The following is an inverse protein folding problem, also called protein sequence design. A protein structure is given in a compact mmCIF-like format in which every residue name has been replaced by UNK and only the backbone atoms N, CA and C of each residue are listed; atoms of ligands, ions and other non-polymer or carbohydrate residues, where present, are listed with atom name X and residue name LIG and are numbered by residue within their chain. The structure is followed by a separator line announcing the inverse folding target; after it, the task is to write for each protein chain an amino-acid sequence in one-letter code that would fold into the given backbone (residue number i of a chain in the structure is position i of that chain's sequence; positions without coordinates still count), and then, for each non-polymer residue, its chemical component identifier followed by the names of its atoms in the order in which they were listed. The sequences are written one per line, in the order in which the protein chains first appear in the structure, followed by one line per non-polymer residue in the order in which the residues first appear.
data_IF_662155633598
#
_entry.id   IF_662155633598
#
_cell.length_a   1.000
_cell.length_b   1.000
_cell.length_c   1.000
_cell.angle_alpha   90.00
_cell.angle_beta   90.00
_cell.angle_gamma   90.00
#
_symmetry.space_group_name_H-M   'P 1'
#
loop_
_entity.id
_entity.type
_entity.pdbx_description
1 polymer ?
#
# COMPACT_ATOMS: atom_id res chain seq x y z
N UNK A 1 -31.53 -11.69 16.65
CA UNK A 1 -32.25 -10.32 16.61
C UNK A 1 -31.32 -9.21 15.25
N UNK A 2 -32.25 -9.33 14.34
CA UNK A 2 -31.98 -8.61 13.24
C UNK A 2 -31.26 -6.75 13.40
N UNK A 3 -30.03 -6.45 13.06
CA UNK A 3 -29.78 -5.24 13.20
C UNK A 3 -30.40 -4.60 12.61
N UNK A 4 -31.06 -4.19 12.48
CA UNK A 4 -32.03 -3.25 11.11
C UNK A 4 -31.72 -2.02 11.34
N UNK A 5 -30.89 -1.32 12.11
CA UNK A 5 -30.65 0.13 12.79
C UNK A 5 -29.27 0.56 12.12
N UNK A 6 -28.50 -0.73 11.44
CA UNK A 6 -27.05 -0.12 10.56
C UNK A 6 -27.42 -0.30 9.26
N UNK A 7 -26.83 0.69 8.24
CA UNK A 7 -26.67 1.18 7.04
C UNK A 7 -26.55 -0.31 6.56
N UNK A 8 -27.30 -0.70 5.46
CA UNK A 8 -26.72 -2.31 4.68
C UNK A 8 -25.97 -2.20 4.13
N UNK A 9 -25.16 -1.40 3.63
CA UNK A 9 -23.59 -1.68 3.20
C UNK A 9 -22.69 -2.26 4.48
N UNK A 10 -23.25 -1.87 5.94
CA UNK A 10 -22.17 -2.26 6.70
C UNK A 10 -22.61 -3.91 7.42
N UNK A 11 -23.53 -4.23 6.64
CA UNK A 11 -23.85 -5.95 6.89
C UNK A 11 -23.21 -6.99 6.43
N UNK A 12 -22.92 -6.50 5.73
CA UNK A 12 -21.26 -7.42 4.67
C UNK A 12 -19.95 -7.45 5.28
N UNK A 13 -19.81 -5.92 5.63
CA UNK A 13 -18.53 -5.71 5.85
C UNK A 13 -17.80 -6.52 6.66
N UNK A 14 -16.63 -7.35 6.62
CA UNK A 14 -16.39 -7.62 7.59
C UNK A 14 -15.10 -6.54 8.33
N UNK A 15 -14.59 -7.51 9.47
CA UNK A 15 -13.61 -7.03 10.51
C UNK A 15 -12.33 -7.39 9.84
N UNK A 16 -11.28 -6.40 9.38
CA UNK A 16 -10.05 -6.49 8.94
C UNK A 16 -9.50 -8.46 9.46
N UNK A 17 -9.36 -9.14 8.79
CA UNK A 17 -8.63 -10.86 8.98
C UNK A 17 -7.11 -10.17 9.46
N UNK A 18 -6.75 -9.20 9.04
CA UNK A 18 -5.32 -8.85 9.55
C UNK A 18 -4.86 -8.45 11.01
N UNK A 19 -6.21 -7.90 11.25
CA UNK A 19 -6.18 -7.19 12.78
C UNK A 19 -6.66 -8.11 13.88
N UNK A 20 -7.50 -9.44 13.42
CA UNK A 20 -7.91 -9.97 14.36
C UNK A 20 -6.37 -10.94 14.26
N UNK A 21 -5.93 -11.41 13.43
CA UNK A 21 -4.27 -11.86 13.30
C UNK A 21 -2.88 -11.11 14.36
N UNK A 22 -3.27 -10.08 14.06
CA UNK A 22 -2.23 -8.91 14.86
C UNK A 22 -2.17 -9.12 16.70
N UNK A 23 -3.85 -9.73 16.83
CA UNK A 23 -3.83 -10.11 18.32
C UNK A 23 -3.03 -10.97 18.94
N UNK A 24 -2.74 -12.16 18.05
CA UNK A 24 -2.17 -13.19 17.95
C UNK A 24 -0.32 -12.58 18.27
N UNK A 25 -0.40 -11.88 17.05
CA UNK A 25 1.31 -10.77 17.53
C UNK A 25 2.26 -10.64 18.61
N UNK A 26 0.70 -10.01 19.65
CA UNK A 26 1.44 -9.41 20.97
C UNK A 26 1.19 -10.36 21.73
N UNK A 27 1.59 -12.25 21.22
CA UNK A 27 1.45 -13.14 22.36
C UNK A 27 2.36 -12.99 23.08
N UNK A 28 3.10 -14.02 24.35
CA UNK A 28 5.07 -13.94 24.18
C UNK A 28 5.32 -15.06 23.68
N UNK A 29 6.31 -14.65 23.53
CA UNK A 29 7.05 -16.42 22.18
C UNK A 29 6.70 -16.10 20.87
N UNK A 30 5.39 -15.47 20.52
CA UNK A 30 5.33 -15.45 18.86
C UNK A 30 5.68 -14.79 18.37
N UNK A 31 6.35 -14.84 16.86
CA UNK A 31 7.26 -14.40 15.93
C UNK A 31 5.88 -13.50 14.54
N UNK A 32 5.98 -12.39 14.52
CA UNK A 32 5.25 -12.13 13.41
C UNK A 32 5.64 -11.67 12.61
N UNK A 33 4.80 -12.53 11.04
CA UNK A 33 5.70 -12.38 9.84
C UNK A 33 4.45 -12.10 9.36
N UNK A 34 2.97 -11.70 9.81
CA UNK A 34 1.70 -11.31 9.38
C UNK A 34 1.49 -9.53 9.08
N UNK A 35 2.43 -8.83 9.68
CA UNK A 35 2.23 -7.55 10.13
C UNK A 35 2.96 -6.44 8.64
N UNK A 36 2.38 -5.75 8.25
CA UNK A 36 2.80 -5.05 7.26
C UNK A 36 3.33 -3.30 7.68
N UNK A 37 4.43 -3.45 8.79
CA UNK A 37 4.38 -2.56 9.91
C UNK A 37 5.86 -2.17 9.94
N UNK A 38 6.12 -0.82 9.41
CA UNK A 38 8.03 -0.37 9.71
C UNK A 38 8.27 -0.30 10.95
N UNK A 39 9.75 -1.29 11.39
CA UNK A 39 10.62 -1.55 12.35
C UNK A 39 10.73 -0.17 12.56
N UNK A 40 9.96 -0.12 13.65
CA UNK A 40 10.25 1.31 14.38
C UNK A 40 11.92 1.88 15.26
N UNK A 41 12.67 0.66 15.41
CA UNK A 41 14.19 1.05 15.63
C UNK A 41 15.15 1.51 14.19
N UNK A 42 14.13 2.00 13.45
CA UNK A 42 14.86 2.27 11.83
C UNK A 42 13.78 3.89 11.33
N UNK A 43 13.04 4.20 12.83
CA UNK A 43 12.86 5.69 12.39
C UNK A 43 13.84 6.50 13.37
N UNK A 44 13.65 7.70 12.13
CA UNK A 44 14.99 8.79 12.72
C UNK A 44 14.35 9.55 13.90
N UNK A 45 14.92 8.97 14.99
CA UNK A 45 13.89 9.83 16.27
C UNK A 45 14.90 11.03 16.27
N UNK A 46 16.26 11.04 16.07
CA UNK A 46 16.64 12.68 15.90
C UNK A 46 16.31 13.54 15.35
N UNK A 47 16.47 12.95 13.47
CA UNK A 47 15.49 14.00 12.97
C UNK A 47 14.31 14.65 12.95
N UNK A 48 13.44 13.05 13.67
CA UNK A 48 11.89 14.16 14.40
C UNK A 48 11.94 14.79 15.44
N UNK A 49 12.81 14.53 16.32
CA UNK A 49 12.86 15.32 17.60
C UNK A 49 13.74 16.96 17.18
N UNK A 50 14.45 17.08 16.36
CA UNK A 50 14.93 18.42 15.76
C UNK A 50 13.97 19.10 15.36
N UNK A 51 13.03 18.39 14.46
CA UNK A 51 11.54 18.90 13.36
C UNK A 51 10.44 19.40 14.55
N UNK A 52 10.64 18.44 15.86
CA UNK A 52 9.42 19.18 16.65
C UNK A 52 9.95 20.04 17.52
N UNK A 53 10.86 20.27 17.74
CA UNK A 53 11.77 21.43 18.53
C UNK A 53 11.68 22.97 18.03
N UNK A 54 11.87 22.27 16.36
CA UNK A 54 11.41 23.75 16.10
C UNK A 54 10.11 24.11 15.77
N UNK A 55 9.08 23.15 15.38
CA UNK A 55 7.97 23.53 16.04
C UNK A 55 7.34 24.40 16.64
N UNK A 56 7.84 23.59 18.09
CA UNK A 56 7.40 24.50 19.38
C UNK A 56 8.17 25.77 19.39
N UNK A 57 9.04 26.04 18.96
CA UNK A 57 9.99 27.13 19.22
C UNK A 57 9.45 28.19 18.43
N UNK A 58 9.03 27.83 16.37
CA UNK A 58 9.38 28.95 16.19
C UNK A 58 7.69 28.71 15.36
N UNK A 59 6.58 27.83 14.97
CA UNK A 59 5.64 27.37 14.29
C UNK A 59 4.26 27.09 15.32
N UNK A 60 4.84 26.91 16.58
CA UNK A 60 3.56 26.14 17.30
C UNK A 60 2.34 26.79 16.83
N UNK A 61 1.81 28.25 17.21
CA UNK A 61 0.96 28.76 16.11
C UNK A 61 -0.22 27.87 15.01
N UNK A 62 0.66 28.57 14.31
CA UNK A 62 0.23 27.35 12.72
C UNK A 62 -0.15 26.00 13.04
N UNK A 63 1.11 25.07 13.59
CA UNK A 63 0.96 23.79 13.99
C UNK A 63 -0.01 23.37 14.91
N UNK A 64 -0.87 24.16 15.46
CA UNK A 64 -1.88 23.95 16.59
C UNK A 64 -3.31 24.33 16.15
N UNK A 65 -3.34 25.22 15.36
CA UNK A 65 -4.67 25.86 14.36
C UNK A 65 -5.10 25.02 13.38
N UNK A 66 -5.99 25.44 13.00
CA UNK A 66 -6.87 24.95 11.78
C UNK A 66 -6.20 25.28 10.78
N UNK A 67 -5.64 23.98 9.49
CA UNK A 67 -4.96 24.63 8.12
C UNK A 67 -6.20 24.60 7.13
N UNK A 68 -5.44 24.77 6.07
CA UNK A 68 -6.05 24.68 4.59
C UNK A 68 -6.43 22.93 4.25
N UNK A 69 -8.03 22.67 3.91
CA UNK A 69 -8.50 21.24 3.44
C UNK A 69 -7.21 20.20 2.81
N UNK A 70 -6.71 21.36 1.66
CA UNK A 70 -5.56 20.82 0.69
C UNK A 70 -4.73 20.70 1.23
N UNK A 71 -4.04 20.68 2.60
CA UNK A 71 -2.73 20.64 3.00
C UNK A 71 -1.72 22.10 3.07
N UNK A 72 -0.68 21.54 4.34
CA UNK A 72 0.19 23.18 4.45
C UNK A 72 0.79 23.15 3.02
N UNK A 73 0.90 24.48 2.36
CA UNK A 73 1.56 24.98 1.11
C UNK A 73 2.81 24.06 1.25
N UNK A 74 4.13 24.38 2.06
CA UNK A 74 5.22 24.46 2.11
C UNK A 74 5.33 22.45 2.33
N UNK A 75 4.40 21.88 2.81
CA UNK A 75 4.93 20.32 2.54
C UNK A 75 4.33 19.76 1.27
N UNK A 76 3.20 20.68 0.57
CA UNK A 76 2.72 20.41 -1.04
C UNK A 76 3.64 20.84 -1.54
N UNK A 77 5.02 21.37 -1.79
CA UNK A 77 5.64 22.03 -2.58
C UNK A 77 7.51 21.53 -2.24
N UNK A 78 7.46 20.71 -0.89
CA UNK A 78 7.96 19.65 -0.40
C UNK A 78 7.60 18.36 -1.42
N UNK A 79 6.30 17.61 -1.46
CA UNK A 79 5.91 16.50 -2.27
C UNK A 79 5.74 16.88 -3.67
N UNK A 80 6.00 18.07 -4.45
CA UNK A 80 6.23 18.03 -5.37
C UNK A 80 7.33 17.95 -5.86
N UNK A 81 8.54 17.79 -4.90
CA UNK A 81 10.07 18.17 -5.34
C UNK A 81 10.66 16.25 -5.32
N UNK A 82 9.51 15.37 -4.29
CA UNK A 82 9.65 13.98 -4.12
C UNK A 82 9.37 13.45 -5.76
N UNK A 83 7.62 13.96 -6.33
CA UNK A 83 7.02 13.50 -7.31
C UNK A 83 8.16 13.71 -8.85
N UNK A 84 8.93 14.91 -8.35
CA UNK A 84 9.46 15.68 -9.59
C UNK A 84 10.98 14.32 -9.77
N UNK A 85 11.08 13.90 -8.69
CA UNK A 85 12.43 12.80 -8.55
C UNK A 85 11.77 11.91 -8.76
N UNK A 86 10.89 11.46 -9.42
CA UNK A 86 10.27 10.26 -9.71
C UNK A 86 9.38 9.63 -11.02
N UNK A 87 9.76 11.44 -11.35
CA UNK A 87 9.27 11.98 -12.66
C UNK A 87 7.83 12.39 -13.03
N UNK A 88 7.34 12.44 -11.95
CA UNK A 88 6.14 13.01 -12.03
C UNK A 88 5.85 14.44 -11.97
N UNK A 89 5.82 15.31 -12.91
CA UNK A 89 5.37 17.12 -12.99
C UNK A 89 3.94 17.06 -12.53
N UNK A 90 4.21 17.38 -11.26
CA UNK A 90 3.12 18.44 -10.85
C UNK A 90 3.23 19.47 -10.09
N UNK A 91 2.55 20.43 -10.16
CA UNK A 91 2.34 21.46 -9.21
C UNK A 91 1.70 21.63 -7.71
N UNK A 92 1.74 22.80 -7.10
CA UNK A 92 1.35 22.01 -5.28
C UNK A 92 -0.11 22.09 -5.91
N UNK A 93 -1.37 22.60 -6.35
CA UNK A 93 -2.43 22.81 -6.49
C UNK A 93 -2.75 21.27 -6.88
N UNK A 94 -2.09 20.53 -7.70
CA UNK A 94 -2.43 19.08 -7.82
C UNK A 94 -1.93 18.42 -6.65
N UNK A 95 -1.42 19.01 -5.56
CA UNK A 95 -1.02 18.17 -4.41
C UNK A 95 -2.10 18.05 -3.63
N UNK A 96 -2.96 16.91 -2.93
CA UNK A 96 -3.76 17.43 -1.71
C UNK A 96 -3.69 16.16 -0.45
N UNK A 97 -3.08 16.29 0.38
CA UNK A 97 -2.34 16.00 1.91
C UNK A 97 -3.61 15.21 2.34
N UNK A 98 -3.50 14.33 2.72
CA UNK A 98 -4.38 13.36 3.52
C UNK A 98 -3.58 12.32 4.75
N UNK A 99 -4.90 11.90 5.08
CA UNK A 99 -4.98 11.35 6.52
C UNK A 99 -4.14 10.38 6.15
N UNK A 100 -3.21 9.57 5.42
CA UNK A 100 -2.48 8.74 5.06
C UNK A 100 -3.17 8.09 3.64
N UNK A 101 -2.48 7.24 2.96
CA UNK A 101 -3.16 6.52 1.84
C UNK A 101 -4.37 5.60 2.03
N UNK A 102 -4.43 5.86 3.33
CA UNK A 102 -5.91 4.95 3.39
C UNK A 102 -7.19 5.97 3.21
N UNK A 103 -6.82 7.19 3.71
CA UNK A 103 -7.74 8.21 3.33
C UNK A 103 -8.19 8.59 2.22
N UNK A 104 -6.84 8.46 1.16
CA UNK A 104 -6.66 8.89 0.01
C UNK A 104 -7.57 8.23 -0.59
N UNK A 105 -8.02 6.46 -0.28
CA UNK A 105 -8.23 5.62 -1.52
C UNK A 105 -10.15 5.71 -0.54
N UNK A 106 -10.36 6.07 0.26
CA UNK A 106 -11.94 6.67 0.94
C UNK A 106 -12.33 7.79 0.01
N UNK A 107 -11.29 8.76 0.08
CA UNK A 107 -11.90 9.99 -0.82
C UNK A 107 -12.24 9.57 -1.92
N UNK A 108 -11.28 8.83 -2.70
CA UNK A 108 -10.89 8.27 -4.09
C UNK A 108 -12.19 7.64 -4.91
N UNK A 109 -12.91 6.85 -3.84
CA UNK A 109 -14.05 5.93 -4.00
C UNK A 109 -15.30 6.39 -4.00
N UNK A 110 -15.17 7.00 -2.50
CA UNK A 110 -16.54 8.44 -2.99
C UNK A 110 -16.61 9.42 -3.68
N UNK A 111 -15.54 9.96 -4.63
CA UNK A 111 -15.45 11.31 -5.32
C UNK A 111 -15.82 10.59 -6.84
N UNK A 112 -15.34 8.92 -7.67
CA UNK A 112 -15.33 8.42 -8.35
C UNK A 112 -16.75 7.25 -8.51
N UNK A 113 -16.66 6.71 -7.31
CA UNK A 113 -17.99 5.48 -7.27
C UNK A 113 -19.17 5.83 -7.14
N UNK A 114 -20.25 5.45 -8.22
CA UNK A 114 -21.19 4.78 -7.66
C UNK A 114 -21.73 3.52 -7.51
N UNK A 115 -23.04 3.20 -6.73
CA UNK A 115 -23.55 1.70 -6.28
C UNK A 115 -23.63 1.35 -7.69
N UNK A 116 -22.67 -0.28 -7.90
CA UNK A 116 -22.52 -0.72 -9.19
C UNK A 116 -21.66 -0.09 -9.96
N UNK A 117 -20.78 0.45 -10.07
CA UNK A 117 -19.75 0.60 -10.69
C UNK A 117 -19.18 -0.26 -10.60
N UNK A 118 -17.78 -0.69 -11.87
CA UNK A 118 -17.39 -1.44 -11.65
C UNK A 118 -15.59 -1.14 -11.19
N UNK A 119 -15.07 -1.80 -10.45
CA UNK A 119 -13.92 -1.20 -10.54
C UNK A 119 -13.07 -2.81 -10.31
N UNK A 120 -11.66 -2.62 -11.51
CA UNK A 120 -10.94 -3.63 -11.34
C UNK A 120 -9.79 -4.01 -10.04
N UNK A 121 -9.43 -5.07 -10.13
CA UNK A 121 -8.23 -4.92 -9.21
C UNK A 121 -7.37 -5.68 -9.23
N UNK A 122 -6.10 -6.64 -9.01
CA UNK A 122 -5.07 -7.51 -8.86
C UNK A 122 -5.75 -8.26 -8.17
N UNK A 123 -5.45 -9.88 -8.65
CA UNK A 123 -5.38 -11.23 -8.26
C UNK A 123 -4.47 -11.64 -7.67
N UNK A 124 -3.78 -11.91 -6.36
CA UNK A 124 -4.26 -10.76 -5.30
C UNK A 124 -4.61 -9.68 -5.16
N UNK A 125 -4.82 -9.03 -4.50
CA UNK A 125 -4.73 -7.41 -4.37
C UNK A 125 -4.95 -6.64 -2.71
N UNK A 126 -4.48 -5.50 -2.26
CA UNK A 126 -4.76 -4.60 -0.82
C UNK A 126 -6.13 -5.31 -0.71
N UNK A 127 -6.01 -5.34 0.66
CA UNK A 127 -7.18 -5.78 1.64
C UNK A 127 -7.90 -4.56 2.23
N UNK A 128 -7.44 -3.68 2.12
CA UNK A 128 -8.15 -2.70 2.63
C UNK A 128 -8.67 -1.87 1.17
N UNK A 129 -8.41 -1.83 0.05
CA UNK A 129 -8.29 -1.64 -1.14
C UNK A 129 -9.55 -2.39 -1.49
N UNK A 130 -9.81 -3.11 -1.09
CA UNK A 130 -11.12 -4.44 -1.13
C UNK A 130 -12.40 -3.61 -0.65
N UNK A 131 -12.33 -3.45 0.94
CA UNK A 131 -13.10 -3.05 1.82
C UNK A 131 -13.58 -1.37 1.59
N UNK A 132 -12.53 -0.45 0.90
CA UNK A 132 -12.79 0.90 0.73
C UNK A 132 -14.02 0.49 -0.76
N UNK A 133 -13.59 0.00 -1.92
CA UNK A 133 -14.22 -0.23 -2.65
C UNK A 133 -15.99 -1.22 -2.43
N UNK A 134 -15.78 -1.67 -1.87
CA UNK A 134 -16.97 -2.45 -1.26
C UNK A 134 -17.93 -1.43 -0.43
N UNK A 135 -17.79 -0.37 0.55
CA UNK A 135 -17.98 0.62 1.13
C UNK A 135 -18.87 1.48 0.32
N UNK A 136 -17.82 1.75 -1.17
CA UNK A 136 -18.62 2.21 -2.07
C UNK A 136 -20.00 1.89 -2.74
N UNK A 137 -20.01 0.54 -2.68
CA UNK A 137 -20.92 -0.63 -3.57
C UNK A 137 -20.65 -0.62 -4.78
N UNK A 138 -19.04 -0.78 -5.21
CA UNK A 138 -18.86 -1.11 -6.43
C UNK A 138 -18.75 -2.17 -6.71
N UNK A 139 -19.15 -2.76 -8.09
CA UNK A 139 -18.72 -4.05 -8.54
C UNK A 139 -17.36 -4.84 -8.91
N UNK A 140 -16.96 -5.57 -7.91
CA UNK A 140 -15.49 -5.85 -7.91
C UNK A 140 -15.15 -6.66 -8.94
N UNK A 141 -14.25 -6.50 -9.85
CA UNK A 141 -13.58 -7.86 -10.59
C UNK A 141 -12.53 -7.81 -10.45
N UNK A 142 -11.87 -8.89 -10.44
CA UNK A 142 -10.03 -9.04 -10.71
C UNK A 142 -9.12 -9.57 -11.92
N UNK A 143 -8.11 -9.15 -12.13
CA UNK A 143 -7.44 -9.79 -13.08
C UNK A 143 -6.30 -10.26 -12.53
N UNK A 144 -5.26 -11.44 -13.07
CA UNK A 144 -4.61 -12.09 -12.22
C UNK A 144 -3.45 -11.61 -12.52
N UNK A 145 -2.35 -11.84 -11.43
CA UNK A 145 -1.04 -11.57 -11.50
C UNK A 145 -0.33 -12.74 -11.99
N UNK A 146 1.16 -12.31 -12.33
CA UNK A 146 2.01 -13.42 -12.82
C UNK A 146 3.43 -12.45 -11.58
N UNK A 147 4.85 -13.33 -12.31
CA UNK A 147 6.02 -12.30 -12.18
C UNK A 147 6.45 -11.39 -12.25
N UNK A 148 5.64 -10.45 -13.22
CA UNK A 148 5.53 -9.04 -13.73
C UNK A 148 4.30 -8.41 -13.20
N UNK A 149 3.64 -8.72 -12.20
CA UNK A 149 2.71 -8.15 -11.60
C UNK A 149 1.67 -8.04 -12.62
N UNK A 150 -0.10 -7.51 -12.46
CA UNK A 150 -1.17 -7.92 -13.36
C UNK A 150 -1.07 -7.90 -14.89
N UNK A 151 -1.72 -9.00 -15.41
CA UNK A 151 -1.71 -9.56 -16.53
C UNK A 151 -2.44 -8.71 -17.23
N UNK A 152 -2.27 -7.96 -18.05
CA UNK A 152 -2.96 -6.65 -18.72
C UNK A 152 -3.57 -7.05 -19.91
N UNK A 153 -3.59 -8.19 -20.14
CA UNK A 153 -3.73 -8.82 -21.23
C UNK A 153 -5.34 -9.23 -20.80
N UNK A 154 -5.42 -9.61 -19.68
CA UNK A 154 -7.09 -10.34 -19.29
C UNK A 154 -7.97 -8.89 -19.00
N UNK A 155 -7.24 -8.20 -18.83
CA UNK A 155 -7.79 -7.08 -18.73
C UNK A 155 -7.96 -6.40 -20.43
N UNK A 156 -7.25 -6.24 -20.91
CA UNK A 156 -7.98 -5.90 -21.84
C UNK A 156 -9.20 -6.55 -22.98
N UNK A 157 -9.18 -8.31 -22.46
CA UNK A 157 -10.27 -8.68 -22.55
C UNK A 157 -11.50 -8.50 -21.97
N UNK A 158 -11.44 -8.33 -20.93
CA UNK A 158 -12.23 -7.51 -19.79
C UNK A 158 -12.86 -6.29 -20.47
N UNK A 159 -12.09 -5.76 -20.89
CA UNK A 159 -12.46 -4.36 -21.22
C UNK A 159 -13.58 -4.56 -22.73
N UNK A 160 -13.51 -5.79 -23.52
CA UNK A 160 -14.05 -5.78 -24.83
C UNK A 160 -15.60 -5.98 -24.04
N UNK A 161 -16.22 -6.70 -22.89
CA UNK A 161 -17.25 -6.95 -22.91
C UNK A 161 -17.96 -6.50 -21.78
N UNK A 162 -16.97 -5.41 -20.97
CA UNK A 162 -17.40 -4.40 -19.58
C UNK A 162 -17.09 -3.09 -19.62
N UNK A 163 -17.87 -2.35 -19.19
CA UNK A 163 -17.45 -0.94 -18.93
C UNK A 163 -16.97 -1.04 -17.46
N UNK A 164 -15.66 -0.40 -17.23
CA UNK A 164 -14.60 -0.58 -16.00
C UNK A 164 -14.99 1.01 -15.83
N UNK A 165 -15.12 1.56 -14.55
CA UNK A 165 -15.20 2.83 -14.01
C UNK A 165 -13.64 2.90 -13.48
N UNK A 166 -12.91 1.95 -12.68
CA UNK A 166 -11.87 2.21 -12.54
C UNK A 166 -11.13 1.05 -12.49
N UNK A 167 -9.75 0.98 -12.47
CA UNK A 167 -8.50 0.15 -12.15
C UNK A 167 -7.74 0.41 -10.65
N UNK A 168 -7.65 -0.15 -9.93
CA UNK A 168 -6.92 -0.08 -8.85
C UNK A 168 -6.00 -0.74 -8.30
N UNK A 169 -4.56 -0.14 -8.31
CA UNK A 169 -3.53 -0.99 -8.65
C UNK A 169 -2.25 -0.75 -7.98
N UNK A 170 -1.36 -1.76 -7.27
CA UNK A 170 0.13 -1.36 -6.73
C UNK A 170 1.13 -1.63 -6.62
N UNK A 171 1.85 -0.81 -8.34
CA UNK A 171 2.40 -1.60 -9.28
C UNK A 171 3.52 -1.06 -9.10
N UNK A 172 4.24 -0.86 -7.89
CA UNK A 172 5.71 -1.10 -7.08
C UNK A 172 5.42 -2.04 -5.80
N UNK A 173 6.26 -3.27 -6.17
CA UNK A 173 6.96 -3.67 -4.77
C UNK A 173 5.45 -4.26 -3.94
N UNK A 174 3.88 -4.54 -5.00
CA UNK A 174 2.77 -4.30 -4.49
C UNK A 174 2.58 -5.51 -2.97
N UNK A 175 1.37 -4.97 -2.79
CA UNK A 175 1.04 -5.74 -1.17
C UNK A 175 -0.38 -6.55 -1.92
N UNK A 176 -0.16 -7.90 -1.34
CA UNK A 176 0.38 -8.71 -0.87
C UNK A 176 1.88 -9.28 -1.79
N UNK A 177 1.56 -9.09 -3.01
CA UNK A 177 2.58 -9.72 -4.32
C UNK A 177 3.94 -9.60 -3.72
N UNK A 178 4.05 -8.41 -3.71
CA UNK A 178 5.88 -8.27 -3.39
C UNK A 178 6.87 -8.05 -5.36
N UNK A 179 5.70 -7.92 -5.95
CA UNK A 179 6.35 -7.92 -7.43
C UNK A 179 6.16 -6.60 -8.28
N UNK A 180 6.56 -6.22 -8.74
CA UNK A 180 6.41 -4.87 -9.70
C UNK A 180 5.73 -5.13 -10.95
N UNK A 181 4.72 -3.87 -11.84
CA UNK A 181 4.18 -3.93 -13.06
C UNK A 181 5.13 -3.86 -13.96
N UNK A 182 5.65 -4.76 -14.92
CA UNK A 182 6.72 -4.33 -15.88
C UNK A 182 6.41 -3.44 -16.74
N UNK A 183 7.15 -2.82 -17.21
CA UNK A 183 7.86 -1.45 -18.17
C UNK A 183 6.43 -1.28 -19.35
N UNK A 184 6.71 -2.37 -19.89
CA UNK A 184 5.52 -2.82 -21.38
C UNK A 184 4.18 -2.73 -20.72
N UNK A 185 4.22 -3.07 -19.73
CA UNK A 185 2.77 -3.34 -19.07
C UNK A 185 2.12 -2.09 -18.32
N UNK A 186 2.97 -1.52 -17.90
CA UNK A 186 2.53 -0.01 -17.32
C UNK A 186 2.18 1.05 -18.44
N UNK A 187 3.08 0.85 -19.57
CA UNK A 187 2.49 1.96 -21.09
C UNK A 187 1.19 1.04 -21.27
N UNK A 188 0.95 0.11 -21.72
CA UNK A 188 -0.22 -0.65 -22.55
C UNK A 188 -1.22 -0.33 -21.17
N UNK A 189 -1.35 -0.40 -19.56
CA UNK A 189 -2.27 -0.28 -18.69
C UNK A 189 -3.09 1.07 -19.22
N UNK A 190 -1.95 1.95 -19.55
CA UNK A 190 -2.07 3.64 -19.41
C UNK A 190 -2.64 3.83 -20.87
N UNK A 191 -2.49 3.15 -22.15
CA UNK A 191 -3.43 3.16 -23.60
C UNK A 191 -4.17 2.63 -23.39
N UNK A 192 -4.35 1.07 -22.57
CA UNK A 192 -5.88 0.97 -22.02
C UNK A 192 -7.16 1.94 -21.45
N UNK A 193 -6.59 2.97 -20.81
CA UNK A 193 -6.85 4.02 -19.61
C UNK A 193 -7.85 4.76 -20.45
N UNK A 194 -6.66 5.20 -21.69
CA UNK A 194 -7.11 6.11 -22.62
C UNK A 194 -7.98 5.51 -23.60
N UNK A 195 -7.75 4.23 -24.47
CA UNK A 195 -8.67 3.89 -25.05
C UNK A 195 -10.30 3.79 -24.95
N UNK A 196 -9.99 3.26 -23.85
CA UNK A 196 -11.57 3.09 -22.96
C UNK A 196 -11.97 3.82 -21.59
N UNK A 197 -11.42 4.97 -21.93
CA UNK A 197 -11.92 5.91 -20.60
C UNK A 197 -12.63 5.63 -19.21
N UNK A 198 -11.45 5.02 -18.80
CA UNK A 198 -11.49 4.13 -17.30
C UNK A 198 -10.51 5.13 -16.34
N UNK A 199 -10.42 5.72 -15.19
CA UNK A 199 -9.24 6.08 -14.24
C UNK A 199 -8.80 5.11 -13.44
N UNK A 200 -7.28 5.15 -13.95
CA UNK A 200 -6.59 4.70 -12.73
C UNK A 200 -5.99 5.32 -11.44
N UNK A 201 -6.21 4.33 -10.59
CA UNK A 201 -5.95 4.54 -9.00
C UNK A 201 -4.47 4.01 -9.14
N UNK A 202 -3.81 4.85 -9.26
CA UNK A 202 -2.00 4.43 -8.61
C UNK A 202 -1.92 4.21 -6.72
N UNK A 203 -1.65 3.44 -6.40
CA UNK A 203 -1.08 3.04 -5.03
C UNK A 203 0.29 2.82 -4.75
N UNK A 204 1.24 4.38 -4.56
CA UNK A 204 2.53 3.80 -4.57
C UNK A 204 3.29 4.10 -3.62
N UNK A 205 2.41 3.06 -2.48
CA UNK A 205 3.66 3.37 -0.73
C UNK A 205 4.97 2.77 -0.77
N UNK A 206 5.33 1.94 -1.60
CA UNK A 206 6.92 0.75 -1.58
C UNK A 206 7.52 1.56 -2.79
N UNK A 207 7.58 2.03 -3.58
CA UNK A 207 8.28 2.46 -4.84
C UNK A 207 9.86 2.75 -3.88
N UNK A 208 9.91 3.75 -2.94
CA UNK A 208 10.88 4.21 -2.36
C UNK A 208 11.62 2.66 -1.63
N UNK A 209 11.12 2.19 -1.71
CA UNK A 209 11.77 0.97 -0.96
C UNK A 209 12.59 -0.58 -1.73
N UNK A 210 12.70 0.33 -3.02
CA UNK A 210 13.90 -0.72 -3.91
C UNK A 210 15.00 -1.11 -3.81
N UNK A 211 15.17 -2.35 -3.75
CA UNK A 211 16.67 -3.17 -3.53
C UNK A 211 17.51 -3.50 -5.12
N UNK A 212 17.35 -2.61 -5.88
CA UNK A 212 17.80 -2.99 -7.16
C UNK A 212 18.60 -1.01 -7.41
N UNK A 213 19.19 -1.50 -8.46
CA UNK A 213 19.73 0.05 -9.28
C UNK A 213 18.55 0.16 -10.40
N UNK A 214 17.12 -0.34 -10.30
CA UNK A 214 16.15 -0.33 -11.81
C UNK A 214 15.32 0.55 -11.43
N UNK A 215 15.13 1.66 -11.95
CA UNK A 215 13.84 2.67 -11.77
C UNK A 215 12.16 2.17 -12.50
N UNK A 216 11.24 2.38 -11.33
CA UNK A 216 10.17 2.32 -11.89
C UNK A 216 9.72 3.45 -11.83
N UNK A 217 9.36 3.75 -13.13
CA UNK A 217 8.81 4.71 -13.46
C UNK A 217 7.10 4.94 -13.55
N UNK A 218 6.60 5.63 -12.62
CA UNK A 218 4.55 5.60 -12.05
C UNK A 218 3.98 5.68 -13.24
N UNK A 219 2.73 4.98 -13.22
CA UNK A 219 1.84 4.94 -14.32
C UNK A 219 1.41 6.44 -14.51
N UNK A 220 1.15 7.73 -13.54
CA UNK A 220 1.10 8.81 -13.75
C UNK A 220 1.81 9.21 -14.40
N UNK A 221 3.47 9.39 -14.17
CA UNK A 221 4.58 9.75 -15.52
C UNK A 221 4.00 9.44 -17.09
N UNK A 222 3.94 8.20 -16.97
CA UNK A 222 3.57 7.62 -18.60
C UNK A 222 2.45 8.39 -19.27
N UNK A 223 1.56 8.50 -18.21
CA UNK A 223 0.21 9.07 -18.49
C UNK A 223 0.70 10.57 -19.71
N UNK A 224 2.02 11.83 -17.97
CA UNK A 224 2.08 12.46 -19.13
C UNK A 224 2.81 12.75 -20.18
N UNK A 225 3.67 11.88 -20.34
CA UNK A 225 4.50 11.64 -21.13
C UNK A 225 3.54 11.57 -22.97
N UNK A 226 2.23 10.69 -22.49
CA UNK A 226 1.54 10.92 -23.99
C UNK A 226 0.15 11.91 -23.63
N UNK A 227 0.62 13.34 -22.96
CA UNK A 227 0.12 14.02 -22.98
C UNK A 227 -1.29 14.34 -22.27
N UNK A 228 -1.75 13.52 -21.94
CA UNK A 228 -2.80 13.37 -20.58
C UNK A 228 -2.47 12.80 -19.32
N UNK A 229 -3.00 13.58 -18.53
CA UNK A 229 -2.77 13.75 -17.28
C UNK A 229 -4.37 13.02 -16.79
N UNK A 230 -5.05 13.00 -16.83
CA UNK A 230 -6.32 13.14 -16.31
C UNK A 230 -6.71 11.56 -16.09
N UNK A 231 -6.54 10.64 -17.06
CA UNK A 231 -7.42 9.13 -16.40
C UNK A 231 -6.18 8.37 -15.11
N UNK A 232 -5.07 9.54 -14.81
CA UNK A 232 -3.88 8.40 -13.79
C UNK A 232 -4.49 9.39 -12.47
N UNK A 233 -4.99 8.90 -11.54
CA UNK A 233 -4.74 9.59 -10.04
C UNK A 233 -3.50 8.82 -8.93
N UNK A 234 -2.95 9.11 -8.75
CA UNK A 234 -1.61 9.01 -7.95
C UNK A 234 -1.64 9.13 -6.34
N UNK A 235 -1.70 8.25 -5.73
CA UNK A 235 -1.78 8.38 -3.87
C UNK A 235 0.03 7.40 -3.69
N UNK A 236 0.21 8.32 -2.47
CA UNK A 236 1.18 7.85 -1.75
C UNK A 236 1.24 8.46 -0.64
N UNK A 237 2.17 7.63 0.57
CA UNK A 237 2.17 7.69 2.03
C UNK A 237 3.35 8.08 2.59
N UNK A 238 3.99 8.78 3.95
CA UNK A 238 4.93 8.89 4.94
C UNK A 238 5.42 7.37 5.53
N UNK A 239 3.99 6.87 5.34
CA UNK A 239 3.94 5.75 6.76
C UNK A 239 5.43 4.89 6.46
N UNK A 240 6.13 4.60 4.97
CA UNK A 240 6.58 3.37 5.12
C UNK A 240 8.23 3.72 4.88
N UNK A 241 8.46 5.37 4.77
CA UNK A 241 9.48 6.17 4.47
C UNK A 241 10.21 6.98 5.51
N UNK A 242 9.07 7.31 6.34
CA UNK A 242 9.43 8.11 7.89
C UNK A 242 8.74 7.72 8.93
N UNK A 243 7.33 7.38 9.21
CA UNK A 243 6.58 7.17 10.26
C UNK A 243 5.40 6.92 10.16
N UNK A 244 4.74 5.80 10.45
CA UNK A 244 3.31 5.46 10.21
C UNK A 244 2.48 6.01 11.42
N UNK A 245 3.09 6.12 12.23
CA UNK A 245 2.17 7.24 13.49
C UNK A 245 1.99 8.42 12.64
N UNK A 246 2.54 9.50 11.93
CA UNK A 246 2.43 10.66 11.53
C UNK A 246 1.32 11.00 10.75
N UNK A 247 0.39 9.67 10.26
CA UNK A 247 -0.55 9.77 9.45
C UNK A 247 -0.68 10.67 8.42
N UNK A 248 0.48 11.08 7.72
CA UNK A 248 0.51 11.95 6.19
C UNK A 248 0.71 11.08 4.85
N UNK A 249 -0.36 11.09 3.88
CA UNK A 249 -0.24 10.58 2.68
C UNK A 249 -0.49 12.32 1.80
N UNK A 250 -0.74 11.63 0.61
CA UNK A 250 -0.46 12.43 -0.27
C UNK A 250 -1.90 12.40 -1.78
N UNK A 251 -2.34 12.79 -2.38
CA UNK A 251 -3.32 12.90 -3.85
C UNK A 251 -2.15 14.02 -4.87
N UNK A 252 -2.18 13.11 -5.74
CA UNK A 252 -1.73 13.78 -7.00
C UNK A 252 -2.90 13.69 -7.81
N UNK A 253 -3.72 14.78 -8.05
CA UNK A 253 -4.90 14.56 -9.18
C UNK A 253 -5.09 15.72 -10.37
N UNK A 254 -5.92 14.73 -11.13
CA UNK A 254 -5.43 15.52 -12.79
C UNK A 254 -7.46 17.10 -11.76
N UNK A 255 -7.21 17.95 -12.81
CA UNK A 255 -7.70 19.30 -12.28
C UNK A 255 -8.85 18.98 -12.45
N UNK A 256 -9.79 18.61 -13.21
CA UNK A 256 -11.49 18.12 -12.97
C UNK A 256 -11.63 17.33 -11.87
N UNK A 257 -10.70 16.18 -10.56
CA UNK A 257 -11.03 16.06 -9.64
C UNK A 257 -11.06 16.33 -8.51
N UNK A 258 -9.95 17.99 -8.33
CA UNK A 258 -9.68 18.85 -7.13
C UNK A 258 -10.73 19.16 -6.51
N UNK A 259 -11.23 19.69 -6.70
CA UNK A 259 -12.52 20.39 -6.39
C UNK A 259 -13.31 19.44 -5.60
N UNK A 260 -13.75 18.05 -6.27
CA UNK A 260 -14.45 17.28 -5.79
C UNK A 260 -13.82 16.44 -4.50
N UNK A 261 -12.41 16.24 -4.46
CA UNK A 261 -11.54 15.88 -3.45
C UNK A 261 -11.79 16.66 -2.13
N UNK A 262 -11.77 17.95 -2.47
CA UNK A 262 -11.26 19.26 -1.35
C UNK A 262 -12.65 19.14 -1.03
N UNK A 263 -13.76 19.28 -1.04
CA UNK A 263 -15.10 19.11 -0.90
C UNK A 263 -15.32 17.76 0.04
N UNK A 264 -14.95 16.79 -0.40
CA UNK A 264 -15.13 15.23 0.51
C UNK A 264 -14.44 15.60 1.21
N UNK A 265 -12.75 15.84 1.66
CA UNK A 265 -12.28 15.86 2.93
C UNK A 265 -12.58 16.68 3.81
N UNK A 266 -13.48 18.31 3.30
CA UNK A 266 -13.87 19.45 4.47
C UNK A 266 -14.67 18.70 4.86
N UNK A 267 -15.82 17.51 4.75
CA UNK A 267 -16.80 17.22 5.39
C UNK A 267 -16.50 15.80 5.71
N UNK A 268 -15.02 15.38 5.59
CA UNK A 268 -14.62 13.87 5.93
C UNK A 268 -13.59 14.85 7.58
N UNK A 269 -12.37 15.39 7.88
CA UNK A 269 -11.75 15.31 9.04
C UNK A 269 -11.38 17.03 9.09
N UNK A 270 -12.22 17.56 7.66
CA UNK A 270 -11.66 19.38 7.60
C UNK A 270 -10.45 19.28 6.59
N UNK A 271 -8.99 18.66 7.74
CA UNK A 271 -7.57 18.83 7.38
C UNK A 271 -7.15 17.60 8.07
N UNK A 272 -6.22 17.53 7.17
CA UNK A 272 -4.92 16.50 8.06
C UNK A 272 -4.19 16.85 9.55
N UNK A 273 -3.95 16.55 10.73
CA UNK A 273 -3.56 17.11 11.49
C UNK A 273 -1.94 18.21 10.93
N UNK A 274 -2.60 19.28 11.46
CA UNK A 274 -1.55 20.63 11.17
C UNK A 274 -0.09 19.99 11.55
N UNK A 275 -0.09 19.85 13.04
CA UNK A 275 1.07 19.57 13.96
C UNK A 275 2.03 18.42 12.53
N UNK A 276 1.12 17.10 12.49
CA UNK A 276 1.70 16.05 11.04
C UNK A 276 2.36 16.38 10.27
N UNK A 277 1.51 17.47 9.40
CA UNK A 277 2.17 17.73 8.70
C UNK A 277 3.26 19.06 8.68
N UNK A 278 3.34 19.53 9.82
CA UNK A 278 4.16 20.45 9.78
C UNK A 278 6.18 19.68 10.61
N UNK A 279 5.14 18.42 11.24
CA UNK A 279 6.50 17.81 11.66
C UNK A 279 7.10 17.16 10.34
N UNK A 280 6.45 16.52 9.35
CA UNK A 280 6.53 16.38 7.72
C UNK A 280 7.53 17.53 7.16
N UNK A 281 6.86 17.72 6.52
CA UNK A 281 7.27 19.32 6.31
C UNK A 281 9.15 19.69 6.83
N UNK A 282 8.97 19.93 8.02
CA UNK A 282 10.41 20.15 8.57
C UNK A 282 11.54 19.06 8.40
N UNK A 283 10.85 17.83 8.78
CA UNK A 283 11.81 17.08 8.79
C UNK A 283 12.22 16.89 6.87
N UNK A 284 11.48 17.00 5.98
CA UNK A 284 11.55 16.89 4.60
C UNK A 284 12.58 17.97 4.43
N UNK A 285 12.60 19.36 4.42
CA UNK A 285 13.26 20.11 4.41
C UNK A 285 15.02 20.22 4.88
N UNK A 286 14.90 19.45 5.93
CA UNK A 286 15.79 19.05 6.74
C UNK A 286 16.56 18.41 5.89
N UNK A 287 16.34 17.95 4.81
CA UNK A 287 17.52 16.74 3.95
C UNK A 287 17.99 15.19 4.21
N UNK A 288 16.67 15.31 5.48
CA UNK A 288 17.51 13.50 5.99
C UNK A 288 16.95 12.51 5.03
N UNK A 289 15.66 12.98 4.41
CA UNK A 289 14.80 11.85 3.98
C UNK A 289 15.75 11.20 3.12
N UNK A 290 16.53 11.32 1.91
CA UNK A 290 17.43 9.96 1.21
C UNK A 290 18.34 9.18 2.28
N UNK A 291 18.97 9.89 3.03
CA UNK A 291 19.92 8.99 3.91
C UNK A 291 18.78 8.30 4.92
N UNK A 292 17.76 8.52 5.15
CA UNK A 292 16.70 7.61 5.52
C UNK A 292 15.99 6.45 5.24
N UNK A 293 15.99 6.57 4.03
CA UNK A 293 15.39 5.88 2.72
C UNK A 293 16.55 4.92 2.49
N UNK A 294 17.85 5.19 2.55
CA UNK A 294 18.90 4.09 2.05
C UNK A 294 19.02 3.39 3.41
N UNK A 295 18.80 3.95 4.12
CA UNK A 295 19.24 3.08 5.92
C UNK A 295 17.94 2.00 5.75
N UNK A 296 17.46 2.52 5.54
CA UNK A 296 15.39 1.39 5.35
C UNK A 296 16.00 0.21 3.95
N UNK A 297 16.32 0.79 3.16
CA UNK A 297 16.44 -0.45 1.73
C UNK A 297 17.64 -1.38 2.31
N UNK A 298 18.38 -0.70 3.45
CA UNK A 298 19.81 -1.60 3.63
C UNK A 298 19.34 -2.57 4.09
N UNK A 299 18.69 -2.25 5.52
CA UNK A 299 18.27 -3.19 6.72
C UNK A 299 16.62 -4.08 6.02
N UNK A 300 16.44 -3.88 5.43
CA UNK A 300 14.90 -4.89 4.77
C UNK A 300 15.28 -5.53 3.46
N UNK A 301 16.48 -5.16 2.61
CA UNK A 301 16.70 -5.89 1.74
C UNK A 301 17.63 -7.07 2.76
N UNK A 302 18.28 -6.72 3.79
CA UNK A 302 18.93 -7.84 4.13
C UNK A 302 18.01 -9.04 5.10
N UNK A 303 16.68 -8.73 5.73
CA UNK A 303 16.02 -9.35 5.80
C UNK A 303 15.19 -9.86 5.10
N UNK A 304 14.97 -9.25 4.18
CA UNK A 304 14.38 -10.37 2.87
C UNK A 304 14.93 -11.16 2.42
N UNK A 305 16.71 -10.78 2.02
CA UNK A 305 17.60 -12.14 1.88
C UNK A 305 17.69 -13.11 3.31
N UNK A 306 17.56 -13.12 4.22
CA UNK A 306 18.07 -14.32 5.27
C UNK A 306 16.12 -15.19 5.28
N UNK A 307 14.97 -14.10 5.26
CA UNK A 307 13.66 -15.06 5.20
C UNK A 307 13.99 -15.94 4.00
N UNK A 308 14.01 -14.93 2.75
CA UNK A 308 13.85 -15.82 1.13
C UNK A 308 15.08 -17.34 1.24
N UNK A 309 16.53 -16.84 1.84
CA UNK A 309 16.89 -18.01 1.75
C UNK A 309 16.59 -19.05 2.78
N UNK A 310 16.23 -18.88 3.85
CA UNK A 310 16.34 -19.93 4.63
C UNK A 310 14.43 -20.78 3.84
N UNK A 311 13.65 -20.01 3.80
CA UNK A 311 12.47 -20.59 3.24
C UNK A 311 12.99 -21.45 2.05
N UNK A 312 13.47 -21.11 1.02
CA UNK A 312 14.10 -21.68 0.38
C UNK A 312 15.15 -23.14 0.92
N UNK A 313 15.88 -23.14 1.77
CA UNK A 313 16.38 -24.30 2.17
C UNK A 313 15.63 -25.52 3.17
N UNK A 314 14.88 -24.57 4.09
CA UNK A 314 13.95 -25.78 4.85
C UNK A 314 12.47 -25.91 4.14
N UNK A 315 12.02 -24.79 3.28
CA UNK A 315 10.48 -24.83 2.28
C UNK A 315 10.87 -25.18 1.23
N UNK A 316 11.70 -25.60 0.54
CA UNK A 316 11.80 -25.06 -0.97
C UNK A 316 10.76 -26.58 -1.35
N UNK A 317 11.10 -27.31 -0.70
CA UNK A 317 10.18 -28.69 -1.37
C UNK A 317 8.57 -28.65 -1.48
N UNK A 318 7.85 -27.57 -0.21
CA UNK A 318 7.00 -27.55 -0.18
C UNK A 318 6.23 -25.67 -0.68
N UNK A 319 6.77 -24.93 -0.72
CA UNK A 319 6.88 -23.32 -1.27
C UNK A 319 7.49 -23.21 -2.37
N UNK A 320 6.80 -22.15 -3.05
CA UNK A 320 7.56 -21.31 -4.30
C UNK A 320 7.27 -19.56 -3.84
N UNK A 321 8.02 -18.66 -4.19
CA UNK A 321 7.45 -17.82 -4.27
C UNK A 321 8.88 -16.94 -5.74
N UNK A 322 8.42 -15.57 -5.73
CA UNK A 322 9.16 -14.60 -6.45
C UNK A 322 9.97 -14.12 -5.52
N UNK A 323 11.46 -13.97 -5.81
CA UNK A 323 12.34 -13.22 -4.81
C UNK A 323 11.70 -11.66 -4.39
N UNK A 324 11.37 -11.61 -3.66
CA UNK A 324 11.49 -9.76 -3.85
C UNK A 324 12.14 -8.86 -4.29
N UNK A 325 12.20 -7.76 -4.86
CA UNK A 325 13.09 -6.71 -5.44
C UNK A 325 13.16 -5.56 -4.31
N UNK A 326 12.17 -5.50 -3.51
CA UNK A 326 11.90 -4.10 -3.18
C UNK A 326 10.54 -4.51 -2.04
N UNK A 327 10.11 -3.40 -1.25
CA UNK A 327 8.88 -3.25 -0.33
C UNK A 327 9.08 -4.75 0.82
N UNK A 328 7.77 -4.65 1.60
CA UNK A 328 7.83 -5.18 2.98
C UNK A 328 7.52 -6.50 2.86
N UNK A 329 7.05 -7.66 2.13
CA UNK A 329 6.20 -8.35 1.55
C UNK A 329 6.76 -9.40 0.96
N UNK A 330 6.85 -10.74 1.07
CA UNK A 330 7.08 -11.90 0.06
C UNK A 330 5.83 -13.02 0.29
N UNK A 331 5.56 -13.41 -1.14
CA UNK A 331 3.89 -14.10 -1.47
C UNK A 331 4.50 -15.48 -1.84
N UNK A 332 4.32 -16.45 -0.93
CA UNK A 332 4.50 -17.85 -1.24
C UNK A 332 3.64 -18.76 -1.97
N UNK A 333 3.42 -20.20 -2.26
CA UNK A 333 2.30 -20.49 -2.73
C UNK A 333 3.06 -21.50 -2.84
N UNK A 334 2.02 -22.91 -1.73
CA UNK A 334 2.59 -23.88 -1.75
C UNK A 334 2.12 -24.79 -3.08
N UNK A 335 2.95 -26.03 -3.14
CA UNK A 335 2.97 -26.34 -4.29
C UNK A 335 1.79 -27.69 -4.87
N UNK A 336 1.45 -28.16 -3.47
CA UNK A 336 0.23 -28.62 -3.52
C UNK A 336 -0.71 -28.37 -2.69
N UNK A 337 -2.10 -28.85 -3.06
CA UNK A 337 -3.21 -28.19 -1.94
C UNK A 337 -3.47 -28.42 -0.82
N UNK A 338 -3.09 -26.99 -0.04
CA UNK A 338 -2.50 -26.69 1.55
C UNK A 338 -4.46 -25.64 1.86
N UNK A 339 -4.39 -25.72 2.83
CA UNK A 339 -5.74 -24.94 3.23
C UNK A 339 -4.60 -24.13 3.94
N UNK A 340 -4.10 -22.83 3.68
CA UNK A 340 -3.24 -22.24 4.74
C UNK A 340 -3.99 -21.28 5.77
N UNK A 341 -4.87 -21.22 5.63
CA UNK A 341 -6.12 -20.64 7.08
C UNK A 341 -5.85 -21.60 7.82
N UNK A 342 -6.36 -23.36 7.66
CA UNK A 342 -6.26 -24.21 8.49
C UNK A 342 -5.05 -24.20 9.23
N UNK A 343 -3.67 -24.12 8.55
CA UNK A 343 -2.60 -24.54 8.79
C UNK A 343 -1.66 -23.94 9.67
N UNK A 344 -2.38 -22.18 9.68
CA UNK A 344 -2.16 -20.86 10.54
C UNK A 344 -1.99 -20.97 11.90
N UNK A 345 -3.57 -22.07 11.74
CA UNK A 345 -3.89 -22.64 13.37
C UNK A 345 -2.65 -23.61 14.31
N UNK A 346 -1.97 -24.17 13.55
CA UNK A 346 -0.99 -24.99 13.76
C UNK A 346 0.31 -24.09 13.75
N UNK A 347 0.57 -23.23 13.17
CA UNK A 347 1.70 -22.22 13.29
C UNK A 347 1.34 -21.05 14.58
N UNK A 348 0.37 -21.10 14.56
CA UNK A 348 -0.13 -20.17 15.66
C UNK A 348 0.18 -20.90 17.17
N UNK A 349 0.02 -21.95 17.09
CA UNK A 349 0.87 -22.80 18.78
C UNK A 349 2.03 -22.79 18.17
N UNK A 350 2.88 -23.33 17.32
CA UNK A 350 4.67 -23.52 17.11
C UNK A 350 4.62 -21.64 16.70
N UNK A 351 4.58 -20.69 17.18
CA UNK A 351 4.76 -19.72 17.90
C UNK A 351 4.90 -18.59 16.74
N UNK A 352 4.45 -18.85 15.68
CA UNK A 352 4.82 -18.07 14.29
C UNK A 352 3.09 -17.63 13.76
N UNK A 353 2.93 -16.53 12.91
CA UNK A 353 2.18 -15.61 12.62
C UNK A 353 2.25 -15.03 11.28
N UNK A 354 1.44 -15.57 10.32
CA UNK A 354 1.32 -15.09 8.52
C UNK A 354 0.21 -14.69 8.62
N UNK A 355 -0.15 -14.07 7.19
CA UNK A 355 -1.20 -13.67 6.82
C UNK A 355 -1.67 -14.82 5.79
N UNK A 356 -2.90 -15.50 5.55
CA UNK A 356 -3.36 -16.51 4.59
C UNK A 356 -3.83 -15.74 3.56
N UNK A 357 -3.27 -16.19 2.15
CA UNK A 357 -4.00 -16.18 1.04
C UNK A 357 -5.20 -15.49 0.61
N UNK A 358 -6.12 -16.14 1.08
CA UNK A 358 -7.46 -16.11 0.58
C UNK A 358 -8.07 -14.76 1.45
N UNK A 359 -7.50 -13.61 1.96
CA UNK A 359 -7.95 -12.27 2.23
C UNK A 359 -7.70 -11.41 1.31
N UNK A 360 -6.66 -11.76 0.37
CA UNK A 360 -6.31 -10.87 -0.82
C UNK A 360 -7.00 -10.84 -2.10
N UNK A 361 -7.93 -11.43 -1.57
CA UNK A 361 -8.70 -11.77 -3.22
C UNK A 361 -10.57 -11.31 -3.02
N UNK A 362 -10.92 -10.40 -4.47
CA UNK A 362 -12.31 -10.46 -3.97
C UNK A 362 -12.97 -11.30 -4.22
N UNK A 363 -12.77 -12.57 -5.25
CA UNK A 363 -13.27 -13.29 -5.64
C UNK A 363 -12.29 -14.65 -5.72
N UNK A 364 -12.78 -15.61 -6.28
CA UNK A 364 -11.89 -16.99 -6.50
C UNK A 364 -10.60 -17.34 -5.90
N UNK A 365 -10.98 -17.22 -4.26
CA UNK A 365 -9.80 -17.00 -3.45
C UNK A 365 -8.79 -18.20 -3.29
N UNK A 366 -6.98 -18.21 -3.64
CA UNK A 366 -6.15 -19.21 -3.86
C UNK A 366 -5.94 -19.48 -2.39
N UNK A 367 -6.44 -20.77 -2.04
CA UNK A 367 -6.06 -21.02 -0.45
C UNK A 367 -4.88 -21.82 0.01
N UNK A 368 -4.25 -21.51 -1.35
CA UNK A 368 -2.64 -22.45 -1.02
C UNK A 368 -1.80 -21.49 -1.17
N UNK A 369 -1.96 -20.06 -0.79
CA UNK A 369 -1.20 -18.59 -0.73
C UNK A 369 -1.08 -18.08 0.51
N UNK A 370 0.27 -17.61 0.96
CA UNK A 370 -0.09 -16.32 2.01
C UNK A 370 1.54 -15.59 1.94
N UNK A 371 1.02 -14.53 2.57
CA UNK A 371 2.14 -13.05 2.71
C UNK A 371 2.78 -13.63 3.73
N UNK A 372 4.23 -12.90 4.00
CA UNK A 372 4.96 -12.89 4.81
C UNK A 372 5.20 -11.51 5.08
N UNK A 373 5.66 -11.02 5.94
CA UNK A 373 6.41 -9.64 5.76
C UNK A 373 7.83 -9.92 6.69
N UNK A 374 8.91 -9.12 6.17
CA UNK A 374 10.23 -9.75 7.02
C UNK A 374 10.84 -8.73 8.13
N UNK A 375 9.97 -7.31 7.35
CA UNK A 375 10.57 -5.80 8.07
C UNK A 375 10.75 -5.96 9.07
N UNK A 376 9.29 -6.19 10.03
CA UNK A 376 9.13 -5.96 11.41
C UNK A 376 9.80 -6.51 12.74
N UNK A 377 10.74 -7.59 12.64
CA UNK A 377 11.26 -8.14 13.19
C UNK A 377 12.76 -8.60 12.82
N UNK A 378 13.44 -9.39 13.55
CA UNK A 378 15.29 -9.74 13.20
C UNK A 378 15.52 -10.24 12.56
N UNK A 379 16.50 -10.46 11.69
CA UNK A 379 17.12 -11.75 11.65
C UNK A 379 16.85 -13.06 12.12
N UNK A 380 17.34 -13.21 13.64
CA UNK A 380 17.18 -14.51 14.24
C UNK A 380 15.99 -14.66 14.41
N UNK A 381 15.26 -13.84 14.47
CA UNK A 381 13.69 -14.47 14.21
C UNK A 381 12.88 -14.67 13.25
N UNK A 382 13.58 -14.25 12.08
CA UNK A 382 13.26 -14.68 10.59
C UNK A 382 13.10 -15.91 10.47
N UNK A 383 14.60 -16.80 10.72
CA UNK A 383 15.30 -17.71 10.76
C UNK A 383 14.53 -18.84 11.91
N UNK A 384 14.08 -18.34 13.23
CA UNK A 384 13.39 -19.33 13.91
C UNK A 384 11.68 -19.19 13.65
N UNK A 385 11.66 -18.40 12.97
CA UNK A 385 10.32 -18.63 12.41
C UNK A 385 10.07 -19.76 10.95
N UNK A 386 10.75 -19.45 10.47
CA UNK A 386 10.94 -20.40 9.24
C UNK A 386 11.15 -21.72 9.85
N UNK A 387 12.06 -21.84 10.88
CA UNK A 387 11.74 -23.61 11.76
C UNK A 387 10.79 -23.99 12.09
N UNK A 388 9.86 -22.83 12.86
CA UNK A 388 8.38 -23.17 12.95
C UNK A 388 7.80 -23.35 12.53
N UNK A 389 7.71 -23.01 11.04
CA UNK A 389 6.91 -23.29 10.22
C UNK A 389 7.05 -24.85 9.39
N UNK A 390 8.54 -24.89 9.43
CA UNK A 390 8.54 -26.51 8.82
C UNK A 390 8.15 -27.42 9.77
N UNK A 391 8.33 -27.35 11.40
CA UNK A 391 7.81 -27.99 12.40
C UNK A 391 6.31 -28.45 12.22
N UNK A 392 5.45 -27.18 11.91
CA UNK A 392 3.59 -27.07 11.68
C UNK A 392 3.60 -27.48 10.46
N UNK A 393 4.48 -28.12 9.64
CA UNK A 393 3.62 -29.53 8.48
C UNK A 393 3.68 -30.77 8.97
N UNK A 394 4.47 -30.48 9.89
CA UNK A 394 3.78 -32.40 10.65
C UNK A 394 2.67 -31.68 11.73
#
# INVERSE_FOLDING_TARGET
MSHTKIANKLQNLKSSAIRELLKHSKMDGVISLGGGIPDPNLFDREGLQIAMDHILTHGWEDAFQYGLSEGNPELRAAICQIMLDRGIHCGVEDVVVTTGSQQSLDILARALINPGDVVVLERPTYLAALQVFQLAEANLLSVGTDAEDMIVDELETLLLTTRIKAVYIVPTFGNPGGVSLAEQRRKQLVELSLRYDFIIIEDDPYGEINFTDSSFIPLRAWSAERGNNDNVVYTSTFSKILAPGARVGWLVLPDWLKRAVVNIKQTTDLHTSALSQSLTSHYLHSGRLPGQIALIRKAYELKCRVLSHHLLNELGDHLTFHQPMGGMFLWAKFKYAMDTTQWLQKTIRNGVVFVPGEFFYCEEPDHCTLRMSYVSTTEENLIEAVKRLKISLN
#
